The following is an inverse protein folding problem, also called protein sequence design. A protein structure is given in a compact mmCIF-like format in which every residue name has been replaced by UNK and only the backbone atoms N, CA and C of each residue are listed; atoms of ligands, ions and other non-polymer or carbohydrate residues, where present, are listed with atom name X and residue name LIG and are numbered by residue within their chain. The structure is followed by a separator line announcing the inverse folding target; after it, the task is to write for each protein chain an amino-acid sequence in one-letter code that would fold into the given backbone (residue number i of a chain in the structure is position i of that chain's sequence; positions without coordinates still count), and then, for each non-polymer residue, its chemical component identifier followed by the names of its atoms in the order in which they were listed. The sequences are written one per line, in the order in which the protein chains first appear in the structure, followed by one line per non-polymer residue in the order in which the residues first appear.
data_IF_591882002424
#
_entry.id   IF_591882002424
#
_cell.length_a   1.000
_cell.length_b   1.000
_cell.length_c   1.000
_cell.angle_alpha   90.00
_cell.angle_beta   90.00
_cell.angle_gamma   90.00
#
_symmetry.space_group_name_H-M   'P 1'
#
loop_
_entity.id
_entity.type
_entity.pdbx_description
1 polymer ?
2 water ?
#
# COMPACT_ATOMS: atom_id res chain seq x y z
N UNK A 7 -25.86 -12.27 -6.78
CA UNK A 7 -26.51 -11.14 -6.10
C UNK A 7 -25.86 -9.79 -6.41
N UNK A 8 -24.84 -9.77 -7.26
CA UNK A 8 -24.09 -8.57 -7.59
C UNK A 8 -24.13 -8.36 -9.10
N UNK A 9 -24.62 -7.20 -9.52
CA UNK A 9 -24.79 -6.89 -10.94
C UNK A 9 -23.63 -6.07 -11.44
N UNK A 10 -23.09 -6.45 -12.59
CA UNK A 10 -22.04 -5.70 -13.20
C UNK A 10 -22.61 -4.48 -13.91
N UNK A 11 -21.77 -3.50 -14.26
CA UNK A 11 -22.29 -2.33 -14.99
C UNK A 11 -22.87 -2.74 -16.34
N UNK A 12 -24.01 -2.14 -16.68
CA UNK A 12 -24.61 -2.37 -17.99
C UNK A 12 -23.72 -1.84 -19.10
N UNK A 13 -23.16 -0.66 -18.87
CA UNK A 13 -22.19 -0.08 -19.81
C UNK A 13 -21.00 0.34 -18.95
N UNK A 14 -19.76 0.34 -19.46
CA UNK A 14 -18.61 0.79 -18.67
C UNK A 14 -18.81 2.23 -18.25
N UNK A 15 -18.44 2.52 -17.01
CA UNK A 15 -18.60 3.85 -16.47
C UNK A 15 -17.43 4.71 -16.89
N UNK A 16 -17.73 5.85 -17.51
CA UNK A 16 -16.71 6.79 -17.96
C UNK A 16 -16.46 7.82 -16.86
N UNK A 17 -15.24 7.85 -16.33
CA UNK A 17 -14.84 8.85 -15.34
C UNK A 17 -14.26 10.07 -16.02
N UNK A 18 -14.37 11.20 -15.37
CA UNK A 18 -13.50 12.32 -15.64
C UNK A 18 -12.31 12.31 -14.70
N UNK A 19 -11.31 13.13 -15.01
CA UNK A 19 -10.27 13.36 -14.03
C UNK A 19 -10.63 14.60 -13.19
N UNK A 20 -9.78 14.95 -12.22
CA UNK A 20 -10.21 15.91 -11.19
C UNK A 20 -9.15 16.97 -10.92
N UNK A 21 -9.44 18.20 -11.30
CA UNK A 21 -8.47 19.29 -11.21
C UNK A 21 -9.18 20.52 -10.65
N UNK A 22 -8.58 21.12 -9.63
CA UNK A 22 -9.03 22.41 -9.07
C UNK A 22 -10.52 22.38 -8.72
N UNK A 23 -10.97 21.26 -8.15
CA UNK A 23 -12.31 21.16 -7.64
C UNK A 23 -13.36 20.67 -8.64
N UNK A 24 -13.02 20.50 -9.91
CA UNK A 24 -14.03 20.14 -10.88
C UNK A 24 -13.62 18.94 -11.70
N UNK A 25 -14.63 18.18 -12.13
CA UNK A 25 -14.45 17.07 -13.04
C UNK A 25 -14.14 17.56 -14.45
N UNK A 26 -13.24 16.87 -15.11
CA UNK A 26 -12.74 17.27 -16.42
C UNK A 26 -12.87 16.10 -17.38
N UNK A 27 -13.29 16.38 -18.60
CA UNK A 27 -13.54 15.33 -19.56
C UNK A 27 -12.25 14.90 -20.22
N UNK A 28 -12.10 13.60 -20.41
CA UNK A 28 -10.97 13.09 -21.15
C UNK A 28 -11.15 13.31 -22.64
N UNK A 29 -10.03 13.22 -23.36
CA UNK A 29 -10.02 13.16 -24.82
C UNK A 29 -9.81 11.71 -25.23
N UNK A 30 -8.63 11.16 -24.99
CA UNK A 30 -8.41 9.73 -25.16
C UNK A 30 -8.68 9.02 -23.85
N UNK A 31 -8.83 7.71 -23.93
CA UNK A 31 -9.37 6.94 -22.82
C UNK A 31 -8.74 5.56 -22.81
N UNK A 32 -8.54 5.05 -21.60
CA UNK A 32 -8.11 3.68 -21.37
C UNK A 32 -9.35 2.87 -21.00
N UNK A 33 -9.62 1.80 -21.74
CA UNK A 33 -10.77 0.95 -21.49
C UNK A 33 -10.35 -0.20 -20.59
N UNK A 34 -11.03 -0.35 -19.47
CA UNK A 34 -10.65 -1.31 -18.45
C UNK A 34 -11.77 -2.32 -18.27
N UNK A 35 -11.42 -3.59 -18.35
CA UNK A 35 -12.34 -4.69 -18.10
C UNK A 35 -12.06 -5.32 -16.75
N UNK A 36 -13.09 -5.93 -16.18
CA UNK A 36 -12.99 -6.57 -14.88
C UNK A 36 -12.06 -7.76 -14.96
N UNK A 37 -10.97 -7.81 -14.19
CA UNK A 37 -10.10 -9.01 -14.22
C UNK A 37 -10.81 -10.31 -13.93
N UNK A 38 -11.87 -10.27 -13.12
CA UNK A 38 -12.61 -11.49 -12.78
C UNK A 38 -13.74 -11.83 -13.74
N UNK A 39 -14.29 -10.86 -14.48
CA UNK A 39 -15.48 -11.08 -15.28
C UNK A 39 -15.28 -10.90 -16.78
N UNK A 40 -14.13 -10.37 -17.21
CA UNK A 40 -13.90 -10.02 -18.61
C UNK A 40 -15.10 -9.26 -19.20
N UNK A 41 -15.50 -8.20 -18.52
CA UNK A 41 -16.61 -7.36 -18.94
C UNK A 41 -16.14 -5.92 -18.79
N UNK A 42 -16.39 -5.05 -19.74
CA UNK A 42 -16.00 -3.64 -19.59
C UNK A 42 -16.61 -3.03 -18.34
N UNK A 43 -15.79 -2.31 -17.58
CA UNK A 43 -16.30 -1.75 -16.32
C UNK A 43 -16.03 -0.26 -16.23
N UNK A 44 -14.86 0.20 -16.70
CA UNK A 44 -14.54 1.62 -16.55
C UNK A 44 -13.86 2.17 -17.80
N UNK A 45 -13.93 3.48 -17.93
CA UNK A 45 -13.30 4.24 -19.00
C UNK A 45 -12.59 5.41 -18.37
N UNK A 46 -11.26 5.43 -18.48
CA UNK A 46 -10.40 6.30 -17.69
C UNK A 46 -9.70 7.27 -18.61
N UNK A 47 -9.73 8.58 -18.35
CA UNK A 47 -9.00 9.52 -19.19
C UNK A 47 -7.50 9.24 -19.18
N UNK A 48 -6.89 9.29 -20.37
CA UNK A 48 -5.45 9.28 -20.52
C UNK A 48 -5.00 10.73 -20.62
N UNK A 49 -4.56 11.29 -19.50
CA UNK A 49 -4.30 12.72 -19.53
C UNK A 49 -2.98 13.04 -20.22
N UNK A 50 -2.85 14.30 -20.58
CA UNK A 50 -1.68 14.82 -21.26
C UNK A 50 -0.71 15.45 -20.27
N UNK A 51 0.51 15.72 -20.72
CA UNK A 51 1.42 16.50 -19.91
C UNK A 51 0.81 17.86 -19.57
N UNK A 52 0.05 18.43 -20.50
CA UNK A 52 -0.60 19.71 -20.21
C UNK A 52 -1.62 19.58 -19.08
N UNK A 53 -2.35 18.46 -19.03
CA UNK A 53 -3.29 18.26 -17.93
C UNK A 53 -2.55 18.26 -16.60
N UNK A 54 -1.46 17.52 -16.50
CA UNK A 54 -0.68 17.46 -15.24
C UNK A 54 -0.18 18.85 -14.85
N UNK A 55 0.26 19.64 -15.84
CA UNK A 55 0.69 20.99 -15.52
C UNK A 55 -0.43 21.77 -14.83
N UNK A 56 -1.66 21.64 -15.33
CA UNK A 56 -2.78 22.35 -14.74
C UNK A 56 -3.05 21.88 -13.33
N UNK A 57 -2.95 20.58 -13.09
CA UNK A 57 -3.14 20.03 -11.75
C UNK A 57 -2.09 20.59 -10.79
N UNK A 58 -0.83 20.61 -11.22
CA UNK A 58 0.23 21.17 -10.40
C UNK A 58 -0.03 22.66 -10.13
N UNK A 59 -0.40 23.41 -11.18
CA UNK A 59 -0.70 24.82 -10.97
C UNK A 59 -1.84 25.00 -9.97
N UNK A 60 -2.89 24.19 -10.09
CA UNK A 60 -3.99 24.30 -9.14
C UNK A 60 -3.53 24.02 -7.72
N UNK A 61 -2.72 22.95 -7.54
CA UNK A 61 -2.21 22.61 -6.22
C UNK A 61 -1.25 23.69 -5.71
N UNK A 62 -0.43 24.24 -6.60
CA UNK A 62 0.39 25.41 -6.26
C UNK A 62 -0.47 26.56 -5.75
N UNK A 63 -1.47 26.93 -6.54
CA UNK A 63 -2.36 28.03 -6.17
C UNK A 63 -2.99 27.78 -4.81
N UNK A 64 -3.52 26.57 -4.60
CA UNK A 64 -4.22 26.28 -3.35
C UNK A 64 -3.25 26.22 -2.17
N UNK A 65 -1.99 25.87 -2.39
CA UNK A 65 -1.04 25.91 -1.28
C UNK A 65 -0.66 27.34 -0.94
N UNK A 66 -0.35 28.16 -1.95
CA UNK A 66 0.23 29.47 -1.68
C UNK A 66 -0.80 30.49 -1.21
N UNK A 67 -2.07 30.34 -1.58
CA UNK A 67 -3.07 31.34 -1.27
C UNK A 67 -3.68 31.19 0.13
N UNK A 68 -3.17 30.30 0.98
CA UNK A 68 -3.69 30.16 2.32
C UNK A 68 -4.97 29.36 2.50
N UNK A 69 -5.63 28.92 1.42
CA UNK A 69 -6.94 28.27 1.58
C UNK A 69 -6.87 26.94 2.34
N UNK A 70 -5.70 26.33 2.46
CA UNK A 70 -5.59 25.05 3.15
C UNK A 70 -4.51 25.11 4.22
N UNK A 71 -3.30 25.51 3.83
CA UNK A 71 -2.20 25.56 4.80
C UNK A 71 -2.40 26.64 5.84
N UNK A 72 -3.14 27.71 5.51
CA UNK A 72 -3.34 28.79 6.45
C UNK A 72 -4.44 28.56 7.46
N UNK A 73 -5.28 27.56 7.23
CA UNK A 73 -6.32 27.23 8.19
C UNK A 73 -5.67 26.73 9.47
N UNK A 74 -6.42 26.80 10.56
CA UNK A 74 -5.99 26.11 11.76
C UNK A 74 -6.01 24.60 11.50
N UNK A 75 -5.18 23.86 12.23
CA UNK A 75 -5.18 22.41 12.06
C UNK A 75 -6.57 21.83 12.35
N UNK A 76 -7.32 22.44 13.27
CA UNK A 76 -8.64 21.93 13.60
C UNK A 76 -9.56 21.92 12.37
N UNK A 77 -9.46 22.93 11.51
CA UNK A 77 -10.29 22.94 10.31
C UNK A 77 -9.87 21.85 9.32
N UNK A 78 -8.57 21.60 9.17
CA UNK A 78 -8.11 20.48 8.36
C UNK A 78 -8.59 19.15 8.94
N UNK A 79 -8.50 18.99 10.28
CA UNK A 79 -8.98 17.77 10.90
C UNK A 79 -10.48 17.58 10.69
N UNK A 80 -11.25 18.67 10.75
CA UNK A 80 -12.70 18.53 10.57
C UNK A 80 -13.03 17.98 9.19
N UNK A 81 -12.35 18.48 8.15
CA UNK A 81 -12.56 17.97 6.80
C UNK A 81 -12.17 16.50 6.72
N UNK A 82 -11.01 16.14 7.30
CA UNK A 82 -10.55 14.76 7.21
C UNK A 82 -11.50 13.81 7.93
N UNK A 83 -12.06 14.23 9.07
CA UNK A 83 -13.00 13.39 9.79
C UNK A 83 -14.33 13.29 9.05
N UNK A 84 -14.76 14.38 8.41
CA UNK A 84 -15.97 14.27 7.62
C UNK A 84 -15.76 13.32 6.44
N UNK A 85 -14.58 13.37 5.82
CA UNK A 85 -14.28 12.43 4.74
C UNK A 85 -14.29 11.00 5.26
N UNK A 86 -13.72 10.78 6.45
CA UNK A 86 -13.78 9.45 7.04
C UNK A 86 -15.22 8.99 7.19
N UNK A 87 -16.12 9.87 7.63
CA UNK A 87 -17.52 9.47 7.77
C UNK A 87 -18.18 9.18 6.43
N UNK A 88 -17.94 10.03 5.43
CA UNK A 88 -18.44 9.75 4.10
C UNK A 88 -17.87 8.45 3.55
N UNK A 89 -16.60 8.20 3.81
CA UNK A 89 -15.99 6.95 3.36
C UNK A 89 -16.68 5.75 3.99
N UNK A 90 -17.11 5.87 5.24
CA UNK A 90 -17.87 4.80 5.88
C UNK A 90 -19.24 4.60 5.22
N UNK A 91 -19.97 5.69 4.97
CA UNK A 91 -21.27 5.55 4.31
C UNK A 91 -21.14 4.90 2.93
N UNK A 92 -20.05 5.16 2.22
CA UNK A 92 -19.89 4.69 0.85
C UNK A 92 -19.00 3.46 0.75
N UNK A 93 -18.73 2.79 1.87
CA UNK A 93 -17.88 1.57 1.90
C UNK A 93 -18.31 0.57 0.81
N UNK A 94 -19.59 0.23 0.74
CA UNK A 94 -19.99 -0.78 -0.24
C UNK A 94 -19.72 -0.31 -1.66
N UNK A 95 -19.94 0.99 -1.94
CA UNK A 95 -19.68 1.49 -3.29
C UNK A 95 -18.19 1.47 -3.64
N UNK A 96 -17.33 1.86 -2.71
CA UNK A 96 -15.87 1.89 -2.98
C UNK A 96 -15.34 0.45 -3.10
N UNK A 97 -15.81 -0.45 -2.24
CA UNK A 97 -15.40 -1.85 -2.36
C UNK A 97 -15.80 -2.42 -3.71
N UNK A 98 -17.00 -2.08 -4.17
CA UNK A 98 -17.50 -2.58 -5.43
C UNK A 98 -16.59 -2.17 -6.59
N UNK A 99 -16.27 -0.88 -6.70
CA UNK A 99 -15.41 -0.46 -7.80
C UNK A 99 -13.99 -1.00 -7.64
N UNK A 100 -13.52 -1.18 -6.40
CA UNK A 100 -12.19 -1.74 -6.18
C UNK A 100 -12.12 -3.18 -6.67
N UNK A 101 -13.07 -4.00 -6.24
CA UNK A 101 -13.19 -5.36 -6.74
C UNK A 101 -13.24 -5.36 -8.27
N UNK A 102 -14.08 -4.51 -8.87
CA UNK A 102 -14.27 -4.53 -10.31
C UNK A 102 -12.98 -4.26 -11.07
N UNK A 103 -12.13 -3.35 -10.57
CA UNK A 103 -10.95 -2.96 -11.33
C UNK A 103 -9.72 -3.78 -10.97
N UNK A 104 -9.70 -4.41 -9.82
CA UNK A 104 -8.51 -5.02 -9.28
C UNK A 104 -8.62 -6.53 -9.09
N UNK A 105 -9.83 -7.09 -8.98
CA UNK A 105 -9.98 -8.52 -8.77
C UNK A 105 -10.00 -8.96 -7.32
N UNK A 106 -9.73 -8.04 -6.40
CA UNK A 106 -9.61 -8.34 -4.99
C UNK A 106 -10.88 -8.99 -4.45
N UNK A 107 -10.78 -9.92 -3.51
CA UNK A 107 -11.99 -10.39 -2.82
C UNK A 107 -12.68 -9.23 -2.12
N UNK A 108 -14.02 -9.26 -2.16
CA UNK A 108 -14.84 -8.17 -1.60
C UNK A 108 -14.60 -8.02 -0.11
N UNK A 109 -14.39 -9.13 0.61
CA UNK A 109 -14.15 -9.03 2.05
C UNK A 109 -12.81 -8.39 2.35
N UNK A 110 -11.81 -8.63 1.50
CA UNK A 110 -10.53 -7.95 1.64
C UNK A 110 -10.67 -6.45 1.31
N UNK A 111 -11.40 -6.12 0.24
CA UNK A 111 -11.62 -4.71 -0.09
C UNK A 111 -12.33 -3.99 1.05
N UNK A 112 -13.41 -4.58 1.59
CA UNK A 112 -14.10 -3.94 2.71
C UNK A 112 -13.19 -3.81 3.91
N UNK A 113 -12.30 -4.78 4.13
CA UNK A 113 -11.39 -4.69 5.26
C UNK A 113 -10.33 -3.63 5.05
N UNK A 114 -9.85 -3.49 3.82
CA UNK A 114 -8.94 -2.40 3.52
C UNK A 114 -9.59 -1.05 3.73
N UNK A 115 -10.87 -0.90 3.35
CA UNK A 115 -11.58 0.36 3.55
C UNK A 115 -11.60 0.75 5.03
N UNK A 116 -11.85 -0.23 5.91
CA UNK A 116 -11.88 0.07 7.34
C UNK A 116 -10.53 0.59 7.82
N UNK A 117 -9.45 0.02 7.31
CA UNK A 117 -8.12 0.53 7.59
C UNK A 117 -7.95 1.92 7.01
N UNK A 118 -8.54 2.19 5.84
CA UNK A 118 -8.47 3.52 5.24
C UNK A 118 -9.20 4.55 6.10
N UNK A 119 -10.41 4.20 6.56
CA UNK A 119 -11.15 5.07 7.47
C UNK A 119 -10.29 5.42 8.67
N UNK A 120 -9.66 4.41 9.28
CA UNK A 120 -8.79 4.66 10.44
C UNK A 120 -7.60 5.55 10.10
N UNK A 121 -7.06 5.45 8.88
CA UNK A 121 -5.98 6.35 8.49
C UNK A 121 -6.45 7.80 8.48
N UNK A 122 -7.63 8.05 7.91
CA UNK A 122 -8.18 9.40 7.93
C UNK A 122 -8.31 9.94 9.35
N UNK A 123 -8.78 9.09 10.27
CA UNK A 123 -8.93 9.53 11.66
C UNK A 123 -7.59 9.75 12.36
N UNK A 124 -6.60 8.89 12.11
CA UNK A 124 -5.27 9.17 12.66
C UNK A 124 -4.75 10.50 12.15
N UNK A 125 -4.78 10.70 10.83
CA UNK A 125 -4.25 11.92 10.25
C UNK A 125 -4.93 13.14 10.87
N UNK A 126 -6.26 13.06 11.08
CA UNK A 126 -6.98 14.17 11.68
C UNK A 126 -6.46 14.50 13.07
N UNK A 127 -6.26 13.48 13.91
CA UNK A 127 -5.72 13.72 15.24
C UNK A 127 -4.31 14.25 15.20
N UNK A 128 -3.48 13.68 14.32
CA UNK A 128 -2.09 14.07 14.25
C UNK A 128 -1.92 15.49 13.70
N UNK A 129 -2.87 15.96 12.88
CA UNK A 129 -2.81 17.35 12.40
C UNK A 129 -2.75 18.31 13.56
N UNK A 130 -3.50 18.04 14.62
CA UNK A 130 -3.50 18.92 15.78
C UNK A 130 -2.25 18.78 16.62
N UNK A 131 -1.63 17.61 16.66
CA UNK A 131 -0.47 17.42 17.53
C UNK A 131 0.84 17.89 16.91
N UNK A 132 0.85 18.26 15.63
CA UNK A 132 2.11 18.56 14.97
C UNK A 132 2.79 19.74 15.64
N UNK A 133 4.08 19.60 15.97
CA UNK A 133 4.73 20.63 16.76
C UNK A 133 6.24 20.59 16.54
N UNK A 134 6.89 21.70 16.95
CA UNK A 134 8.32 21.89 16.87
C UNK A 134 8.92 22.11 18.24
N UNK A 135 10.01 22.90 18.36
CA UNK A 135 10.69 23.04 19.63
C UNK A 135 10.92 24.50 20.00
N UNK A 136 11.03 24.78 21.31
CA UNK A 136 11.51 26.06 21.80
C UNK A 136 12.83 25.87 22.54
N UNK A 137 13.72 26.83 22.36
CA UNK A 137 14.99 26.88 23.08
C UNK A 137 14.99 28.14 23.94
N UNK A 138 14.54 27.97 25.18
CA UNK A 138 14.44 29.01 26.17
C UNK A 138 15.71 29.14 27.02
N UNK A 139 16.76 28.38 26.68
CA UNK A 139 17.98 28.26 27.48
C UNK A 139 19.18 28.87 26.78
N UNK A 140 18.95 29.84 25.91
CA UNK A 140 20.05 30.50 25.23
C UNK A 140 20.53 31.75 25.94
N UNK A 141 19.99 32.05 27.12
CA UNK A 141 20.29 33.29 27.82
C UNK A 141 19.21 34.33 27.61
N UNK A 142 19.42 35.49 28.23
CA UNK A 142 18.36 36.49 28.26
C UNK A 142 18.24 37.24 26.95
N UNK A 143 19.35 37.43 26.21
CA UNK A 143 19.22 38.18 24.99
C UNK A 143 18.83 37.41 23.75
N UNK A 144 18.50 36.13 23.88
CA UNK A 144 18.40 35.28 22.71
C UNK A 144 17.31 34.23 22.91
N UNK A 145 16.53 34.01 21.87
CA UNK A 145 15.43 33.05 21.90
C UNK A 145 15.43 32.25 20.60
N UNK A 146 15.32 30.94 20.71
CA UNK A 146 15.36 30.06 19.56
C UNK A 146 14.14 29.17 19.53
N UNK A 147 13.77 28.76 18.32
CA UNK A 147 12.71 27.76 18.17
C UNK A 147 12.78 27.13 16.79
N UNK A 148 12.13 25.97 16.69
CA UNK A 148 11.95 25.26 15.43
C UNK A 148 10.46 25.17 15.14
N UNK A 149 10.07 25.53 13.93
CA UNK A 149 8.71 25.38 13.47
C UNK A 149 8.62 24.26 12.45
N UNK A 150 7.49 23.58 12.44
CA UNK A 150 7.18 22.61 11.40
C UNK A 150 6.16 23.21 10.46
N UNK A 151 6.39 23.03 9.16
CA UNK A 151 5.61 23.63 8.09
C UNK A 151 5.37 22.58 7.02
N UNK A 152 4.24 22.66 6.31
CA UNK A 152 4.02 21.72 5.19
C UNK A 152 5.09 21.88 4.13
N UNK A 153 5.52 20.74 3.57
CA UNK A 153 6.52 20.77 2.51
C UNK A 153 6.01 21.53 1.28
N UNK A 154 4.70 21.44 0.98
CA UNK A 154 4.13 22.17 -0.13
C UNK A 154 3.30 21.32 -1.06
N UNK A 155 3.64 21.30 -2.34
CA UNK A 155 2.92 20.51 -3.33
C UNK A 155 3.57 19.14 -3.42
N UNK A 156 2.78 18.09 -3.19
CA UNK A 156 3.26 16.71 -3.15
C UNK A 156 2.71 15.98 -4.37
N UNK A 157 3.61 15.32 -5.12
CA UNK A 157 3.20 14.41 -6.16
C UNK A 157 3.22 13.00 -5.60
N UNK A 158 2.16 12.26 -5.85
CA UNK A 158 2.02 10.89 -5.37
C UNK A 158 1.68 9.98 -6.53
N UNK A 159 2.41 8.88 -6.66
CA UNK A 159 2.17 7.85 -7.68
C UNK A 159 1.91 6.55 -6.97
N UNK A 160 0.75 5.95 -7.22
CA UNK A 160 0.30 4.76 -6.52
C UNK A 160 0.29 3.56 -7.47
N UNK A 161 0.33 2.33 -6.91
CA UNK A 161 0.42 1.14 -7.78
C UNK A 161 -0.91 0.41 -7.88
N UNK A 162 -0.96 -0.64 -8.72
CA UNK A 162 -2.22 -1.31 -9.00
C UNK A 162 -2.61 -2.39 -7.99
N UNK A 163 -1.71 -2.83 -7.12
CA UNK A 163 -2.07 -3.96 -6.26
C UNK A 163 -2.94 -3.53 -5.07
N UNK A 164 -2.58 -2.45 -4.39
CA UNK A 164 -3.37 -1.92 -3.27
C UNK A 164 -3.71 -0.47 -3.56
N UNK A 165 -4.49 -0.21 -4.61
CA UNK A 165 -4.62 1.16 -5.11
C UNK A 165 -5.25 2.09 -4.11
N UNK A 166 -6.38 1.68 -3.52
CA UNK A 166 -7.06 2.54 -2.55
C UNK A 166 -6.33 2.58 -1.22
N UNK A 167 -5.79 1.45 -0.80
CA UNK A 167 -5.23 1.39 0.54
C UNK A 167 -3.92 2.17 0.64
N UNK A 168 -3.07 2.10 -0.39
CA UNK A 168 -1.86 2.90 -0.36
C UNK A 168 -2.19 4.38 -0.42
N UNK A 169 -3.16 4.74 -1.26
CA UNK A 169 -3.62 6.11 -1.33
C UNK A 169 -4.01 6.63 0.05
N UNK A 170 -4.79 5.84 0.80
CA UNK A 170 -5.27 6.33 2.09
C UNK A 170 -4.22 6.23 3.19
N UNK A 171 -3.13 5.50 2.96
CA UNK A 171 -2.04 5.54 3.92
C UNK A 171 -1.19 6.79 3.75
N UNK A 172 -1.30 7.45 2.61
CA UNK A 172 -0.50 8.62 2.28
C UNK A 172 -1.34 9.90 2.28
N UNK A 173 -2.39 9.95 1.46
CA UNK A 173 -3.10 11.21 1.18
C UNK A 173 -3.57 11.92 2.43
N UNK A 174 -4.25 11.30 3.39
CA UNK A 174 -4.73 12.08 4.55
C UNK A 174 -3.61 12.65 5.38
N UNK A 175 -2.48 11.95 5.49
CA UNK A 175 -1.35 12.51 6.23
C UNK A 175 -0.70 13.65 5.46
N UNK A 176 -0.62 13.55 4.14
CA UNK A 176 -0.12 14.64 3.32
C UNK A 176 -0.98 15.88 3.54
N UNK A 177 -2.32 15.71 3.47
CA UNK A 177 -3.22 16.85 3.59
C UNK A 177 -3.23 17.40 5.00
N UNK A 178 -2.98 16.56 6.00
CA UNK A 178 -3.11 17.01 7.37
C UNK A 178 -2.12 18.12 7.72
N UNK A 179 -0.92 18.10 7.13
CA UNK A 179 0.06 19.14 7.45
C UNK A 179 -0.24 20.45 6.77
N UNK A 180 -1.09 20.44 5.75
CA UNK A 180 -1.33 21.62 4.96
C UNK A 180 -0.76 21.51 3.58
N UNK A 181 -0.13 20.38 3.25
CA UNK A 181 0.33 20.17 1.88
C UNK A 181 -0.87 20.08 0.94
N UNK A 182 -0.62 20.34 -0.35
CA UNK A 182 -1.56 20.02 -1.41
C UNK A 182 -1.01 18.86 -2.23
N UNK A 183 -1.87 18.28 -3.06
CA UNK A 183 -1.62 16.94 -3.56
C UNK A 183 -2.06 16.81 -5.02
N UNK A 184 -1.23 16.14 -5.82
CA UNK A 184 -1.60 15.65 -7.15
C UNK A 184 -1.29 14.16 -7.19
N UNK A 185 -2.29 13.35 -7.53
CA UNK A 185 -2.17 11.90 -7.52
C UNK A 185 -2.27 11.37 -8.94
N UNK A 186 -1.40 10.43 -9.29
CA UNK A 186 -1.55 9.63 -10.49
C UNK A 186 -1.68 8.17 -10.09
N UNK A 187 -2.85 7.58 -10.16
CA UNK A 187 -2.99 6.16 -9.83
C UNK A 187 -2.66 5.31 -11.04
N UNK A 188 -2.59 4.00 -10.83
CA UNK A 188 -2.31 3.09 -11.94
C UNK A 188 -3.48 3.09 -12.91
N UNK A 189 -3.16 3.11 -14.21
CA UNK A 189 -4.19 3.13 -15.25
C UNK A 189 -5.22 2.02 -15.07
N UNK A 190 -4.83 0.88 -14.50
CA UNK A 190 -5.77 -0.23 -14.41
C UNK A 190 -6.66 -0.14 -13.16
N UNK A 191 -6.29 0.67 -12.18
CA UNK A 191 -7.07 0.75 -10.94
C UNK A 191 -7.25 2.21 -10.48
N UNK A 192 -7.89 3.03 -11.33
CA UNK A 192 -8.03 4.44 -11.05
C UNK A 192 -9.34 4.81 -10.37
N UNK A 193 -10.39 3.99 -10.51
CA UNK A 193 -11.73 4.41 -10.13
C UNK A 193 -11.79 4.86 -8.68
N UNK A 194 -11.21 4.08 -7.76
CA UNK A 194 -11.40 4.41 -6.36
C UNK A 194 -10.64 5.68 -5.97
N UNK A 195 -9.54 5.98 -6.68
CA UNK A 195 -8.84 7.23 -6.41
C UNK A 195 -9.70 8.44 -6.77
N UNK A 196 -10.47 8.36 -7.88
CA UNK A 196 -11.41 9.41 -8.27
C UNK A 196 -12.61 9.45 -7.32
N UNK A 197 -13.08 8.30 -6.84
CA UNK A 197 -14.16 8.32 -5.86
C UNK A 197 -13.69 8.95 -4.55
N UNK A 198 -12.40 8.85 -4.24
CA UNK A 198 -11.90 9.57 -3.06
C UNK A 198 -11.90 11.07 -3.31
N UNK A 199 -11.58 11.49 -4.54
CA UNK A 199 -11.66 12.92 -4.88
C UNK A 199 -13.07 13.43 -4.63
N UNK A 200 -14.08 12.67 -5.07
CA UNK A 200 -15.47 13.05 -4.82
C UNK A 200 -15.76 13.13 -3.33
N UNK A 201 -15.34 12.11 -2.59
CA UNK A 201 -15.54 12.12 -1.13
C UNK A 201 -14.95 13.37 -0.50
N UNK A 202 -13.72 13.75 -0.89
CA UNK A 202 -13.08 14.89 -0.26
C UNK A 202 -13.75 16.22 -0.66
N UNK A 203 -14.24 16.36 -1.89
CA UNK A 203 -15.07 17.51 -2.22
C UNK A 203 -16.32 17.54 -1.35
N UNK A 204 -17.00 16.39 -1.24
CA UNK A 204 -18.22 16.34 -0.42
C UNK A 204 -17.91 16.61 1.04
N UNK A 205 -16.69 16.36 1.48
CA UNK A 205 -16.33 16.65 2.86
C UNK A 205 -15.91 18.10 3.05
N UNK A 206 -15.83 18.88 1.98
CA UNK A 206 -15.47 20.28 2.07
C UNK A 206 -14.01 20.63 1.83
N UNK A 207 -13.22 19.76 1.22
CA UNK A 207 -11.85 20.11 0.87
C UNK A 207 -11.84 21.26 -0.13
N UNK A 208 -11.10 22.34 0.11
CA UNK A 208 -11.03 23.42 -0.88
C UNK A 208 -10.52 22.94 -2.23
N UNK A 209 -10.85 23.70 -3.26
CA UNK A 209 -10.44 23.35 -4.62
C UNK A 209 -8.91 23.37 -4.75
N UNK A 210 -8.39 22.44 -5.56
CA UNK A 210 -6.97 22.37 -5.84
C UNK A 210 -6.12 21.71 -4.77
N UNK A 211 -6.69 21.38 -3.61
CA UNK A 211 -5.93 20.70 -2.56
C UNK A 211 -5.72 19.22 -2.90
N UNK A 212 -6.65 18.59 -3.64
CA UNK A 212 -6.53 17.20 -4.05
C UNK A 212 -6.89 17.10 -5.53
N UNK A 213 -5.95 16.67 -6.35
CA UNK A 213 -6.12 16.61 -7.79
C UNK A 213 -5.71 15.22 -8.28
N UNK A 214 -6.51 14.64 -9.17
CA UNK A 214 -6.23 13.33 -9.72
C UNK A 214 -6.03 13.47 -11.22
N UNK A 215 -4.86 13.06 -11.71
CA UNK A 215 -4.56 13.07 -13.13
C UNK A 215 -4.26 11.65 -13.56
N UNK A 216 -5.14 11.07 -14.36
CA UNK A 216 -5.01 9.69 -14.77
C UNK A 216 -4.30 9.59 -16.12
N UNK A 217 -3.82 8.38 -16.42
CA UNK A 217 -3.08 8.19 -17.63
C UNK A 217 -1.85 7.33 -17.40
N UNK A 218 -0.95 7.33 -18.38
CA UNK A 218 0.15 6.38 -18.40
C UNK A 218 1.35 6.88 -17.60
N UNK A 219 2.20 5.94 -17.21
CA UNK A 219 3.48 6.30 -16.63
C UNK A 219 4.34 7.08 -17.60
N UNK A 220 4.34 6.67 -18.88
CA UNK A 220 5.15 7.35 -19.89
C UNK A 220 4.78 8.82 -20.00
N UNK A 221 3.48 9.14 -19.95
CA UNK A 221 3.07 10.53 -20.15
C UNK A 221 2.92 11.28 -18.82
N UNK A 222 1.97 10.84 -17.97
CA UNK A 222 1.67 11.64 -16.78
C UNK A 222 2.72 11.42 -15.70
N UNK A 223 3.18 10.18 -15.51
CA UNK A 223 4.23 9.93 -14.55
C UNK A 223 5.50 10.70 -14.87
N UNK A 224 5.94 10.65 -16.13
CA UNK A 224 7.16 11.37 -16.49
C UNK A 224 7.01 12.87 -16.30
N UNK A 225 5.88 13.43 -16.73
CA UNK A 225 5.68 14.86 -16.52
C UNK A 225 5.75 15.18 -15.04
N UNK A 226 5.33 14.24 -14.20
CA UNK A 226 5.32 14.48 -12.77
C UNK A 226 6.74 14.47 -12.22
N UNK A 227 7.53 13.46 -12.60
CA UNK A 227 8.89 13.34 -12.06
C UNK A 227 9.77 14.49 -12.52
N UNK A 228 9.48 15.06 -13.69
CA UNK A 228 10.28 16.13 -14.25
C UNK A 228 9.73 17.50 -13.94
N UNK A 229 8.58 17.58 -13.26
CA UNK A 229 7.99 18.87 -12.99
C UNK A 229 8.82 19.62 -11.95
N UNK A 230 9.08 20.90 -12.20
CA UNK A 230 9.92 21.66 -11.29
C UNK A 230 9.12 22.47 -10.30
N UNK A 231 7.82 22.23 -10.19
CA UNK A 231 7.00 22.97 -9.18
C UNK A 231 6.43 22.01 -8.12
N UNK A 232 6.83 20.74 -8.16
CA UNK A 232 6.42 19.79 -7.14
C UNK A 232 7.49 19.77 -6.05
N UNK A 233 7.10 20.06 -4.81
CA UNK A 233 8.07 20.12 -3.72
C UNK A 233 8.54 18.75 -3.27
N UNK A 234 7.71 17.72 -3.43
CA UNK A 234 8.03 16.39 -2.95
C UNK A 234 7.30 15.37 -3.81
N UNK A 235 8.01 14.32 -4.19
CA UNK A 235 7.51 13.30 -5.07
C UNK A 235 7.58 11.98 -4.34
N UNK A 236 6.46 11.28 -4.24
CA UNK A 236 6.39 10.04 -3.47
C UNK A 236 5.88 8.95 -4.39
N UNK A 237 6.76 8.01 -4.74
CA UNK A 237 6.41 6.81 -5.49
C UNK A 237 6.19 5.64 -4.55
N UNK A 238 5.04 5.01 -4.68
CA UNK A 238 4.79 3.75 -3.99
C UNK A 238 4.64 2.61 -4.97
N UNK A 239 4.61 2.90 -6.27
CA UNK A 239 4.77 1.90 -7.30
C UNK A 239 6.18 1.92 -7.82
N UNK A 240 6.43 2.77 -8.82
CA UNK A 240 7.76 2.99 -9.41
C UNK A 240 8.53 1.71 -9.74
N UNK A 256 11.54 21.72 -5.51
CA UNK A 256 11.70 20.25 -5.46
C UNK A 256 12.83 19.86 -4.49
N UNK A 257 12.48 19.46 -3.28
CA UNK A 257 13.47 19.07 -2.28
C UNK A 257 13.56 17.57 -2.06
N UNK A 258 12.45 16.83 -2.03
CA UNK A 258 12.50 15.43 -1.66
C UNK A 258 11.81 14.53 -2.67
N UNK A 259 12.36 13.33 -2.81
CA UNK A 259 11.72 12.25 -3.56
C UNK A 259 11.86 10.99 -2.72
N UNK A 260 10.73 10.35 -2.40
CA UNK A 260 10.72 9.10 -1.67
C UNK A 260 10.30 7.97 -2.61
N UNK A 261 10.91 6.81 -2.43
CA UNK A 261 10.51 5.57 -3.08
C UNK A 261 10.03 4.58 -2.01
N UNK A 262 9.41 3.51 -2.45
CA UNK A 262 8.97 2.48 -1.52
C UNK A 262 9.28 1.10 -2.09
N UNK A 263 9.34 0.15 -1.18
CA UNK A 263 10.11 -1.08 -1.34
C UNK A 263 9.16 -2.27 -1.57
N UNK A 264 9.71 -3.49 -1.51
CA UNK A 264 9.03 -4.65 -2.03
C UNK A 264 8.22 -5.42 -1.02
N UNK A 265 7.41 -6.35 -1.56
CA UNK A 265 6.58 -7.25 -0.78
C UNK A 265 7.13 -8.65 -0.60
N UNK A 266 8.46 -8.76 -0.57
CA UNK A 266 9.11 -10.07 -0.29
C UNK A 266 9.28 -10.14 1.22
N UNK A 267 8.23 -9.83 1.97
CA UNK A 267 8.31 -9.72 3.40
C UNK A 267 8.60 -11.09 4.01
N UNK A 268 9.70 -11.25 4.74
CA UNK A 268 10.04 -12.54 5.34
C UNK A 268 9.38 -12.76 6.69
N UNK A 269 9.15 -14.03 6.98
CA UNK A 269 8.60 -14.52 8.23
C UNK A 269 9.60 -15.57 8.73
N UNK A 270 10.24 -15.30 9.86
CA UNK A 270 11.32 -16.14 10.36
C UNK A 270 10.76 -16.97 11.50
N UNK A 271 10.83 -18.30 11.36
CA UNK A 271 10.24 -19.20 12.35
C UNK A 271 11.32 -20.05 12.99
N UNK A 272 11.39 -20.00 14.32
CA UNK A 272 12.36 -20.75 15.10
C UNK A 272 11.70 -21.97 15.71
N UNK A 273 12.54 -22.96 16.03
CA UNK A 273 12.03 -24.21 16.59
C UNK A 273 11.38 -24.01 17.96
N UNK A 274 11.85 -23.04 18.74
CA UNK A 274 11.25 -22.83 20.06
C UNK A 274 9.96 -22.01 20.03
N UNK A 275 9.39 -21.78 18.85
CA UNK A 275 8.18 -20.99 18.73
C UNK A 275 6.94 -21.87 18.83
N UNK A 276 5.77 -21.22 18.85
CA UNK A 276 4.49 -21.92 18.74
C UNK A 276 4.21 -22.19 17.26
N UNK A 277 4.61 -23.40 16.82
CA UNK A 277 4.60 -23.71 15.39
C UNK A 277 3.20 -23.63 14.80
N UNK A 278 2.17 -23.90 15.61
CA UNK A 278 0.82 -23.85 15.08
C UNK A 278 0.40 -22.41 14.81
N UNK A 279 0.56 -21.54 15.81
CA UNK A 279 0.29 -20.11 15.59
C UNK A 279 1.15 -19.56 14.45
N UNK A 280 2.43 -19.93 14.42
CA UNK A 280 3.30 -19.45 13.34
C UNK A 280 2.79 -19.90 11.98
N UNK A 281 2.29 -21.15 11.88
CA UNK A 281 1.80 -21.63 10.61
C UNK A 281 0.53 -20.91 10.20
N UNK A 282 -0.36 -20.67 11.18
CA UNK A 282 -1.52 -19.82 10.94
C UNK A 282 -1.12 -18.47 10.37
N UNK A 283 -0.09 -17.84 10.96
CA UNK A 283 0.33 -16.53 10.49
C UNK A 283 0.83 -16.57 9.06
N UNK A 284 1.52 -17.65 8.68
CA UNK A 284 1.92 -17.81 7.28
C UNK A 284 0.69 -17.93 6.38
N UNK A 285 -0.32 -18.67 6.83
CA UNK A 285 -1.52 -18.85 6.02
C UNK A 285 -2.29 -17.54 5.86
N UNK A 286 -2.49 -16.81 6.97
CA UNK A 286 -3.16 -15.52 6.92
C UNK A 286 -2.36 -14.51 6.13
N UNK A 287 -1.03 -14.60 6.18
CA UNK A 287 -0.18 -13.64 5.50
C UNK A 287 -0.14 -13.81 4.00
N UNK A 288 -0.67 -14.91 3.49
CA UNK A 288 -0.65 -15.16 2.07
C UNK A 288 -2.04 -15.05 1.45
N UNK A 289 -3.10 -15.27 2.22
CA UNK A 289 -4.46 -15.16 1.76
C UNK A 289 -5.09 -13.93 2.39
N UNK A 290 -6.42 -13.90 2.42
CA UNK A 290 -7.16 -12.95 3.22
C UNK A 290 -8.04 -13.70 4.19
N UNK A 291 -7.92 -13.38 5.48
CA UNK A 291 -8.84 -13.90 6.49
C UNK A 291 -9.49 -12.74 7.23
N UNK A 292 -10.68 -13.00 7.79
CA UNK A 292 -11.40 -11.99 8.53
C UNK A 292 -10.58 -11.50 9.71
N UNK A 293 -10.60 -10.18 9.94
CA UNK A 293 -9.78 -9.57 10.96
C UNK A 293 -8.35 -9.29 10.53
N UNK A 294 -7.94 -9.78 9.36
CA UNK A 294 -6.68 -9.42 8.73
C UNK A 294 -6.92 -8.36 7.66
N UNK A 295 -5.87 -7.62 7.35
CA UNK A 295 -6.04 -6.52 6.42
C UNK A 295 -5.06 -6.54 5.24
N UNK A 296 -3.76 -6.41 5.50
CA UNK A 296 -2.97 -5.88 4.40
C UNK A 296 -1.46 -6.02 4.49
N UNK A 297 -0.96 -7.20 4.85
CA UNK A 297 0.48 -7.46 4.90
C UNK A 297 0.69 -8.80 4.20
N UNK A 298 0.92 -8.74 2.89
CA UNK A 298 1.32 -9.94 2.16
C UNK A 298 2.72 -10.36 2.60
N UNK A 299 2.95 -11.66 2.69
CA UNK A 299 4.27 -12.21 2.91
C UNK A 299 4.57 -13.25 1.84
N UNK A 300 5.84 -13.33 1.45
CA UNK A 300 6.21 -14.24 0.37
C UNK A 300 7.50 -15.01 0.60
N UNK A 301 8.17 -14.86 1.75
CA UNK A 301 9.36 -15.64 2.06
C UNK A 301 9.25 -16.21 3.46
N UNK A 302 9.48 -17.51 3.58
CA UNK A 302 9.45 -18.20 4.85
C UNK A 302 10.86 -18.65 5.18
N UNK A 303 11.31 -18.40 6.42
CA UNK A 303 12.69 -18.63 6.82
C UNK A 303 12.62 -19.41 8.13
N UNK A 304 12.84 -20.72 8.05
CA UNK A 304 12.40 -21.62 9.09
C UNK A 304 13.58 -22.49 9.53
N UNK A 305 13.71 -22.66 10.84
CA UNK A 305 14.81 -23.46 11.36
C UNK A 305 14.76 -24.88 10.80
N UNK A 306 15.91 -25.35 10.31
CA UNK A 306 15.96 -26.62 9.57
C UNK A 306 15.38 -27.77 10.39
N UNK A 307 15.70 -27.82 11.68
CA UNK A 307 15.24 -28.94 12.51
C UNK A 307 13.72 -29.05 12.62
N UNK A 308 12.94 -28.05 12.18
CA UNK A 308 11.49 -28.17 12.22
C UNK A 308 10.90 -27.82 10.86
N UNK A 309 11.76 -27.63 9.86
CA UNK A 309 11.27 -27.20 8.55
C UNK A 309 10.22 -28.15 7.99
N UNK A 310 10.45 -29.45 8.12
CA UNK A 310 9.54 -30.42 7.50
C UNK A 310 8.19 -30.45 8.21
N UNK A 311 8.19 -30.51 9.54
CA UNK A 311 6.92 -30.49 10.26
C UNK A 311 6.16 -29.20 9.99
N UNK A 312 6.86 -28.07 10.05
CA UNK A 312 6.18 -26.77 9.90
C UNK A 312 5.64 -26.58 8.48
N UNK A 313 6.44 -26.94 7.46
CA UNK A 313 5.96 -26.82 6.09
C UNK A 313 4.72 -27.66 5.87
N UNK A 314 4.65 -28.85 6.48
CA UNK A 314 3.43 -29.66 6.36
C UNK A 314 2.25 -28.93 6.99
N UNK A 315 2.47 -28.31 8.14
CA UNK A 315 1.43 -27.50 8.78
C UNK A 315 0.93 -26.41 7.85
N UNK A 316 1.85 -25.75 7.14
CA UNK A 316 1.50 -24.62 6.29
C UNK A 316 0.75 -25.09 5.04
N UNK A 317 1.20 -26.20 4.45
CA UNK A 317 0.54 -26.73 3.26
C UNK A 317 -0.91 -27.14 3.57
N UNK A 318 -1.13 -27.77 4.72
CA UNK A 318 -2.50 -28.13 5.09
C UNK A 318 -3.41 -26.91 5.15
N UNK A 319 -2.93 -25.81 5.76
CA UNK A 319 -3.74 -24.60 5.82
C UNK A 319 -3.85 -23.94 4.45
N UNK A 320 -2.79 -23.98 3.66
CA UNK A 320 -2.85 -23.34 2.35
C UNK A 320 -3.89 -24.00 1.45
N UNK A 321 -4.16 -25.29 1.65
CA UNK A 321 -5.08 -25.98 0.77
C UNK A 321 -6.53 -25.79 1.17
N UNK A 322 -6.79 -25.16 2.33
CA UNK A 322 -8.13 -24.74 2.68
C UNK A 322 -8.49 -23.34 2.15
N UNK A 323 -7.50 -22.57 1.69
CA UNK A 323 -7.76 -21.18 1.28
C UNK A 323 -8.75 -21.17 0.12
N UNK A 324 -9.82 -20.40 0.29
CA UNK A 324 -10.89 -20.39 -0.69
C UNK A 324 -10.57 -19.47 -1.85
N UNK A 325 -10.69 -20.00 -3.07
CA UNK A 325 -10.32 -19.29 -4.29
C UNK A 325 -11.56 -19.22 -5.16
N UNK A 326 -11.74 -18.09 -5.86
CA UNK A 326 -12.90 -17.94 -6.72
C UNK A 326 -13.53 -16.56 -6.77
N UNK A 327 -14.86 -16.54 -6.98
CA UNK A 327 -15.63 -15.33 -7.27
C UNK A 327 -15.36 -14.25 -6.24
N UNK A 328 -14.73 -13.14 -6.64
CA UNK A 328 -14.32 -12.14 -5.63
C UNK A 328 -15.50 -11.48 -4.97
N UNK A 329 -16.69 -11.50 -5.59
CA UNK A 329 -17.87 -10.93 -4.95
C UNK A 329 -18.52 -11.90 -3.97
N UNK A 330 -18.03 -13.12 -3.92
CA UNK A 330 -18.42 -14.05 -2.87
C UNK A 330 -17.72 -13.62 -1.59
N UNK A 331 -18.45 -13.31 -0.52
CA UNK A 331 -17.79 -12.80 0.69
C UNK A 331 -16.85 -13.81 1.33
N UNK A 332 -16.88 -15.09 0.93
CA UNK A 332 -15.99 -16.08 1.49
C UNK A 332 -14.72 -16.30 0.69
N UNK A 333 -14.67 -15.84 -0.56
CA UNK A 333 -13.42 -15.90 -1.30
C UNK A 333 -12.28 -15.28 -0.48
N UNK A 334 -11.12 -15.90 -0.57
CA UNK A 334 -9.92 -15.39 0.08
C UNK A 334 -8.81 -15.05 -0.91
N UNK A 335 -8.91 -15.49 -2.16
CA UNK A 335 -7.92 -15.15 -3.17
C UNK A 335 -8.70 -14.73 -4.42
N UNK A 336 -8.41 -13.55 -4.92
CA UNK A 336 -9.13 -12.98 -6.04
C UNK A 336 -8.41 -13.21 -7.37
N UNK A 337 -8.89 -12.50 -8.38
CA UNK A 337 -8.45 -12.70 -9.74
C UNK A 337 -7.15 -11.96 -10.02
N UNK A 338 -6.37 -12.51 -10.97
CA UNK A 338 -5.15 -11.85 -11.40
C UNK A 338 -5.52 -10.51 -12.03
N UNK A 339 -4.81 -9.45 -11.64
CA UNK A 339 -5.21 -8.08 -11.98
C UNK A 339 -4.87 -7.73 -13.43
N UNK A 340 -3.68 -8.07 -13.91
CA UNK A 340 -3.27 -7.73 -15.26
C UNK A 340 -2.77 -8.96 -16.01
N UNK A 341 -2.84 -8.89 -17.34
CA UNK A 341 -2.33 -9.97 -18.17
C UNK A 341 -0.82 -10.15 -18.00
N UNK A 342 -0.10 -9.07 -17.67
CA UNK A 342 1.33 -9.17 -17.43
C UNK A 342 1.62 -10.05 -16.22
N UNK A 343 1.00 -9.72 -15.08
CA UNK A 343 1.17 -10.52 -13.86
C UNK A 343 0.94 -12.01 -14.11
N UNK A 344 0.21 -12.35 -15.17
CA UNK A 344 -0.11 -13.74 -15.43
C UNK A 344 1.09 -14.52 -15.96
N UNK A 345 1.90 -13.90 -16.84
CA UNK A 345 3.06 -14.62 -17.37
C UNK A 345 4.19 -14.67 -16.36
N UNK A 346 4.32 -13.62 -15.56
CA UNK A 346 5.31 -13.61 -14.49
C UNK A 346 5.12 -14.81 -13.56
N UNK A 347 3.88 -15.16 -13.26
CA UNK A 347 3.64 -16.25 -12.30
C UNK A 347 3.99 -17.59 -12.91
N UNK A 348 3.50 -17.87 -14.12
CA UNK A 348 3.83 -19.15 -14.73
C UNK A 348 5.31 -19.24 -15.05
N UNK A 349 5.94 -18.12 -15.42
CA UNK A 349 7.39 -18.08 -15.57
C UNK A 349 8.07 -18.39 -14.25
N UNK A 350 7.70 -17.64 -13.20
CA UNK A 350 8.28 -17.86 -11.89
C UNK A 350 8.28 -19.33 -11.51
N UNK A 351 7.11 -19.97 -11.59
CA UNK A 351 7.00 -21.35 -11.14
C UNK A 351 7.84 -22.26 -12.02
N UNK A 352 7.87 -22.00 -13.32
CA UNK A 352 8.71 -22.77 -14.22
C UNK A 352 10.18 -22.64 -13.83
N UNK A 353 10.63 -21.41 -13.60
CA UNK A 353 12.00 -21.19 -13.16
C UNK A 353 12.30 -21.98 -11.89
N UNK A 354 11.39 -21.93 -10.92
CA UNK A 354 11.64 -22.61 -9.66
C UNK A 354 11.81 -24.10 -9.83
N UNK A 355 10.99 -24.71 -10.69
CA UNK A 355 11.15 -26.13 -10.98
C UNK A 355 12.48 -26.40 -11.66
N UNK A 356 12.82 -25.60 -12.66
CA UNK A 356 14.07 -25.80 -13.38
C UNK A 356 15.27 -25.78 -12.45
N UNK A 357 15.31 -24.86 -11.48
CA UNK A 357 16.47 -24.74 -10.61
C UNK A 357 16.47 -25.76 -9.47
N UNK A 358 15.52 -26.68 -9.42
CA UNK A 358 15.52 -27.69 -8.39
C UNK A 358 14.85 -27.30 -7.09
N UNK A 359 14.01 -26.28 -7.08
CA UNK A 359 13.17 -26.03 -5.92
C UNK A 359 12.02 -27.01 -5.92
N UNK A 360 11.65 -27.49 -4.74
CA UNK A 360 10.63 -28.51 -4.63
C UNK A 360 9.25 -27.87 -4.43
N UNK A 361 8.37 -28.08 -5.39
CA UNK A 361 6.99 -27.63 -5.26
C UNK A 361 6.24 -28.48 -4.25
N UNK A 362 5.72 -27.86 -3.20
CA UNK A 362 4.97 -28.61 -2.20
C UNK A 362 3.46 -28.53 -2.36
N UNK A 363 2.95 -27.52 -3.08
CA UNK A 363 1.52 -27.42 -3.33
C UNK A 363 1.28 -26.28 -4.32
N UNK A 364 0.08 -26.26 -4.88
CA UNK A 364 -0.24 -25.26 -5.90
C UNK A 364 0.62 -25.40 -7.14
N UNK A 365 0.95 -24.27 -7.76
CA UNK A 365 1.79 -24.26 -8.92
C UNK A 365 1.07 -23.86 -10.18
N UNK A 366 -0.26 -23.82 -10.16
CA UNK A 366 -1.04 -23.54 -11.34
C UNK A 366 -1.89 -22.28 -11.19
N UNK A 367 -2.41 -21.85 -12.34
CA UNK A 367 -3.37 -20.77 -12.41
C UNK A 367 -4.70 -21.38 -12.78
N UNK A 368 -5.73 -21.12 -11.99
CA UNK A 368 -7.04 -21.71 -12.24
C UNK A 368 -7.84 -20.79 -13.14
N UNK A 369 -8.32 -21.33 -14.25
CA UNK A 369 -9.28 -20.64 -15.10
C UNK A 369 -10.66 -20.94 -14.52
N UNK A 370 -11.19 -20.01 -13.75
CA UNK A 370 -12.49 -20.18 -13.10
C UNK A 370 -13.47 -19.29 -13.84
N UNK A 371 -14.14 -19.85 -14.84
CA UNK A 371 -15.02 -19.06 -15.67
C UNK A 371 -14.22 -18.10 -16.53
N UNK A 372 -14.50 -16.81 -16.40
CA UNK A 372 -13.84 -15.78 -17.20
C UNK A 372 -12.73 -15.06 -16.44
N UNK A 373 -12.12 -15.73 -15.45
CA UNK A 373 -11.05 -15.12 -14.69
C UNK A 373 -9.95 -16.13 -14.39
N UNK A 374 -8.80 -15.60 -14.00
CA UNK A 374 -7.67 -16.40 -13.60
C UNK A 374 -7.35 -16.19 -12.14
N UNK A 375 -6.91 -17.26 -11.47
CA UNK A 375 -6.67 -17.24 -10.04
C UNK A 375 -5.42 -18.03 -9.75
N UNK A 376 -4.50 -17.43 -8.99
CA UNK A 376 -3.26 -18.11 -8.62
C UNK A 376 -3.54 -19.06 -7.48
N UNK A 377 -3.12 -20.31 -7.64
CA UNK A 377 -3.24 -21.23 -6.51
C UNK A 377 -2.25 -20.82 -5.43
N UNK A 378 -2.63 -20.91 -4.17
CA UNK A 378 -1.63 -20.78 -3.10
C UNK A 378 -0.50 -21.77 -3.36
N UNK A 379 0.72 -21.29 -3.41
CA UNK A 379 1.86 -22.07 -3.89
C UNK A 379 3.05 -21.91 -2.95
N UNK A 380 3.71 -23.04 -2.67
CA UNK A 380 4.82 -23.08 -1.71
C UNK A 380 5.96 -23.90 -2.30
N UNK A 381 7.07 -23.25 -2.61
CA UNK A 381 8.32 -23.92 -2.93
C UNK A 381 9.12 -24.09 -1.64
N UNK A 382 9.70 -25.27 -1.45
CA UNK A 382 10.67 -25.47 -0.39
C UNK A 382 12.03 -25.83 -1.00
N UNK A 383 13.01 -26.04 -0.12
CA UNK A 383 14.40 -26.29 -0.50
C UNK A 383 14.85 -25.27 -1.53
N UNK A 384 14.83 -24.01 -1.10
CA UNK A 384 15.22 -22.89 -1.95
C UNK A 384 16.53 -22.34 -1.42
N UNK A 385 17.53 -22.38 -2.21
CA UNK A 385 18.77 -21.77 -1.76
C UNK A 385 18.76 -20.28 -2.12
N UNK A 386 19.41 -19.44 -1.32
CA UNK A 386 19.41 -17.99 -1.63
C UNK A 386 20.00 -17.66 -3.00
N UNK A 387 20.85 -18.51 -3.55
CA UNK A 387 21.47 -18.23 -4.84
C UNK A 387 20.55 -18.51 -6.03
N UNK A 388 19.43 -19.21 -5.81
CA UNK A 388 18.48 -19.51 -6.87
C UNK A 388 17.90 -18.24 -7.48
N UNK A 389 17.36 -18.38 -8.70
CA UNK A 389 16.80 -17.24 -9.40
C UNK A 389 15.44 -16.82 -8.88
N UNK A 390 14.67 -17.75 -8.30
CA UNK A 390 13.39 -17.37 -7.71
C UNK A 390 13.54 -16.76 -6.32
N UNK A 391 14.73 -16.83 -5.72
CA UNK A 391 15.00 -16.08 -4.51
C UNK A 391 15.21 -14.61 -4.82
N UNK A 392 15.88 -14.32 -5.94
CA UNK A 392 16.01 -12.94 -6.40
C UNK A 392 14.67 -12.40 -6.90
N UNK A 393 14.06 -13.08 -7.88
CA UNK A 393 12.86 -12.56 -8.54
C UNK A 393 11.72 -12.35 -7.56
N UNK A 394 10.83 -11.44 -7.93
CA UNK A 394 9.70 -11.12 -7.09
C UNK A 394 8.39 -11.25 -7.86
N UNK A 395 7.35 -11.64 -7.14
CA UNK A 395 6.02 -11.79 -7.70
C UNK A 395 4.99 -11.32 -6.69
N UNK A 396 3.85 -10.92 -7.21
CA UNK A 396 2.67 -10.68 -6.39
C UNK A 396 1.69 -11.80 -6.63
N UNK A 397 1.16 -12.35 -5.56
CA UNK A 397 0.33 -13.51 -5.61
C UNK A 397 0.63 -14.41 -4.43
N UNK A 398 -0.25 -15.33 -4.14
CA UNK A 398 -0.04 -16.19 -2.96
C UNK A 398 1.00 -17.27 -3.21
N UNK A 399 2.23 -16.83 -3.48
CA UNK A 399 3.34 -17.71 -3.84
C UNK A 399 4.43 -17.54 -2.80
N UNK A 400 4.82 -18.64 -2.17
CA UNK A 400 5.64 -18.63 -0.97
C UNK A 400 6.87 -19.49 -1.19
N UNK A 401 8.04 -18.99 -0.80
CA UNK A 401 9.29 -19.72 -0.92
C UNK A 401 9.89 -19.94 0.46
N UNK A 402 10.30 -21.16 0.76
CA UNK A 402 10.80 -21.52 2.08
C UNK A 402 12.30 -21.76 2.04
N UNK A 403 13.04 -21.06 2.90
CA UNK A 403 14.46 -21.23 3.12
C UNK A 403 14.68 -21.84 4.49
N UNK A 404 15.78 -22.56 4.64
CA UNK A 404 16.11 -23.23 5.90
C UNK A 404 17.42 -22.66 6.46
N UNK A 405 17.53 -22.66 7.79
CA UNK A 405 18.70 -22.11 8.45
C UNK A 405 18.99 -22.94 9.70
N UNK A 406 20.24 -22.88 10.15
CA UNK A 406 20.65 -23.45 11.43
C UNK A 406 20.90 -22.39 12.49
N UNK A 407 21.48 -21.25 12.13
CA UNK A 407 21.88 -20.25 13.11
C UNK A 407 21.06 -18.97 12.96
N UNK A 408 21.01 -18.21 14.07
CA UNK A 408 20.36 -16.91 14.05
C UNK A 408 20.91 -16.03 12.93
N UNK A 409 22.24 -16.03 12.76
CA UNK A 409 22.83 -15.16 11.74
C UNK A 409 22.52 -15.65 10.32
N UNK A 410 22.29 -16.95 10.13
CA UNK A 410 21.83 -17.43 8.82
C UNK A 410 20.44 -16.90 8.52
N UNK A 411 19.53 -17.00 9.48
CA UNK A 411 18.19 -16.48 9.28
C UNK A 411 18.24 -15.00 8.90
N UNK A 412 19.00 -14.20 9.65
CA UNK A 412 19.08 -12.76 9.40
C UNK A 412 19.63 -12.49 8.00
N UNK A 413 20.68 -13.22 7.59
CA UNK A 413 21.27 -12.96 6.26
C UNK A 413 20.33 -13.35 5.12
N UNK A 414 19.57 -14.44 5.28
CA UNK A 414 18.55 -14.78 4.30
C UNK A 414 17.45 -13.72 4.27
N UNK A 415 17.02 -13.27 5.45
CA UNK A 415 15.98 -12.25 5.51
C UNK A 415 16.42 -10.96 4.82
N UNK A 416 17.68 -10.57 5.00
CA UNK A 416 18.20 -9.32 4.47
C UNK A 416 18.66 -9.40 3.03
N UNK A 417 18.45 -10.54 2.36
CA UNK A 417 19.00 -10.70 1.01
C UNK A 417 18.29 -9.83 -0.03
N UNK A 418 17.24 -9.11 0.33
CA UNK A 418 16.58 -8.19 -0.59
C UNK A 418 17.13 -6.77 -0.36
N UNK A 419 16.56 -5.82 -1.09
CA UNK A 419 17.06 -4.44 -1.03
C UNK A 419 16.63 -3.76 0.26
N UNK A 420 15.33 -3.81 0.56
CA UNK A 420 14.75 -3.34 1.81
C UNK A 420 13.32 -3.84 1.90
N UNK A 421 12.88 -4.13 3.12
CA UNK A 421 11.62 -4.83 3.33
C UNK A 421 10.51 -3.89 3.78
N UNK A 422 9.31 -4.15 3.26
CA UNK A 422 8.13 -3.49 3.78
C UNK A 422 7.81 -4.01 5.19
N UNK A 423 7.75 -5.32 5.36
CA UNK A 423 7.37 -5.91 6.64
C UNK A 423 8.22 -7.15 6.90
N UNK A 424 8.15 -7.62 8.14
CA UNK A 424 8.87 -8.81 8.57
C UNK A 424 8.30 -9.25 9.91
N UNK A 425 8.48 -10.54 10.22
CA UNK A 425 8.08 -11.03 11.52
C UNK A 425 8.98 -12.19 11.95
N UNK A 426 8.95 -12.47 13.23
CA UNK A 426 9.77 -13.52 13.81
C UNK A 426 8.93 -14.24 14.86
N UNK A 427 9.10 -15.55 14.93
CA UNK A 427 8.41 -16.39 15.89
C UNK A 427 9.47 -17.08 16.72
N UNK A 428 9.46 -16.84 18.02
CA UNK A 428 10.44 -17.39 18.93
C UNK A 428 10.05 -17.03 20.34
N UNK A 429 10.20 -17.98 21.25
CA UNK A 429 10.05 -17.66 22.66
C UNK A 429 11.34 -17.15 23.26
N UNK A 430 12.44 -17.23 22.53
CA UNK A 430 13.74 -16.83 23.06
C UNK A 430 13.97 -15.33 22.84
N UNK A 431 14.11 -14.59 23.94
CA UNK A 431 14.19 -13.13 23.87
C UNK A 431 15.41 -12.68 23.07
N UNK A 432 16.54 -13.37 23.22
CA UNK A 432 17.71 -12.99 22.44
C UNK A 432 17.49 -13.22 20.95
N UNK A 433 16.83 -14.31 20.56
CA UNK A 433 16.64 -14.55 19.13
C UNK A 433 15.63 -13.57 18.54
N UNK A 434 14.50 -13.37 19.24
CA UNK A 434 13.50 -12.40 18.82
C UNK A 434 14.10 -11.00 18.65
N UNK A 435 14.85 -10.53 19.65
CA UNK A 435 15.41 -9.19 19.58
C UNK A 435 16.48 -9.09 18.51
N UNK A 436 17.32 -10.12 18.37
CA UNK A 436 18.35 -10.06 17.34
C UNK A 436 17.74 -9.96 15.96
N UNK A 437 16.67 -10.73 15.71
CA UNK A 437 16.05 -10.68 14.40
C UNK A 437 15.35 -9.34 14.19
N UNK A 438 14.62 -8.88 15.21
CA UNK A 438 13.90 -7.62 15.08
C UNK A 438 14.86 -6.45 14.82
N UNK A 439 16.01 -6.43 15.50
CA UNK A 439 16.92 -5.30 15.30
C UNK A 439 17.73 -5.42 14.01
N UNK A 440 18.10 -6.62 13.59
CA UNK A 440 19.08 -6.68 12.51
C UNK A 440 18.47 -6.95 11.14
N UNK A 441 17.18 -7.26 11.05
CA UNK A 441 16.51 -7.44 9.77
C UNK A 441 15.92 -6.12 9.32
N UNK A 442 16.23 -5.72 8.10
CA UNK A 442 15.86 -4.40 7.60
C UNK A 442 14.42 -4.44 7.10
N UNK A 443 13.50 -3.92 7.90
CA UNK A 443 12.12 -3.80 7.48
C UNK A 443 11.51 -2.60 8.20
N UNK A 444 10.48 -2.02 7.60
CA UNK A 444 9.82 -0.88 8.22
C UNK A 444 8.83 -1.23 9.32
N UNK A 445 8.23 -2.42 9.24
CA UNK A 445 7.24 -2.86 10.21
C UNK A 445 7.57 -4.29 10.61
N UNK A 446 7.59 -4.55 11.92
CA UNK A 446 8.05 -5.83 12.42
C UNK A 446 7.02 -6.42 13.39
N UNK A 447 6.70 -7.70 13.21
CA UNK A 447 5.83 -8.40 14.14
C UNK A 447 6.62 -9.47 14.89
N UNK A 448 6.31 -9.63 16.15
CA UNK A 448 6.99 -10.60 17.01
C UNK A 448 5.93 -11.49 17.63
N UNK A 449 5.91 -12.77 17.25
CA UNK A 449 4.97 -13.78 17.73
C UNK A 449 3.52 -13.31 17.56
N UNK A 450 3.23 -12.69 16.42
CA UNK A 450 1.85 -12.32 16.10
C UNK A 450 1.67 -12.32 14.59
N UNK A 451 0.40 -12.32 14.18
CA UNK A 451 0.02 -12.19 12.77
C UNK A 451 0.36 -10.79 12.26
N UNK A 452 1.02 -10.71 11.09
CA UNK A 452 1.23 -9.42 10.42
C UNK A 452 -0.10 -8.89 9.90
N UNK A 453 -0.57 -7.78 10.45
CA UNK A 453 -1.88 -7.27 10.05
C UNK A 453 -1.96 -5.76 10.30
N UNK A 454 -2.81 -5.10 9.52
CA UNK A 454 -3.18 -3.72 9.77
C UNK A 454 -4.67 -3.54 9.95
N UNK A 455 -5.37 -4.60 10.37
CA UNK A 455 -6.80 -4.55 10.58
C UNK A 455 -7.22 -5.23 11.87
N UNK A 456 -8.51 -5.05 12.25
CA UNK A 456 -9.07 -5.61 13.49
C UNK A 456 -9.15 -7.14 13.50
N UNK A 469 -0.81 3.87 20.83
CA UNK A 469 -0.45 4.66 19.66
C UNK A 469 0.24 3.93 18.51
N UNK A 470 0.03 4.44 17.30
CA UNK A 470 0.67 3.89 16.10
C UNK A 470 1.92 4.70 15.75
N UNK A 471 2.79 4.09 14.95
CA UNK A 471 3.93 4.84 14.41
C UNK A 471 3.38 5.87 13.42
N UNK A 472 2.46 5.44 12.54
CA UNK A 472 1.88 6.40 11.61
C UNK A 472 1.13 7.51 12.33
N UNK A 473 0.55 7.21 13.49
CA UNK A 473 -0.06 8.26 14.30
C UNK A 473 0.94 9.34 14.68
N UNK A 474 2.12 8.93 15.14
CA UNK A 474 3.13 9.89 15.56
C UNK A 474 3.81 10.59 14.36
N UNK A 475 4.08 9.84 13.26
CA UNK A 475 5.07 10.23 12.25
C UNK A 475 4.53 10.41 10.83
N UNK A 476 3.35 9.92 10.51
CA UNK A 476 2.85 10.04 9.15
C UNK A 476 2.77 11.49 8.69
N UNK A 477 2.35 12.39 9.59
CA UNK A 477 2.19 13.80 9.22
C UNK A 477 3.54 14.49 9.10
N UNK A 478 4.43 14.25 10.06
CA UNK A 478 5.77 14.87 10.03
C UNK A 478 6.51 14.59 8.73
N UNK A 479 6.27 13.43 8.12
CA UNK A 479 7.00 13.06 6.89
C UNK A 479 6.82 14.09 5.79
N UNK A 480 5.70 14.79 5.74
CA UNK A 480 5.47 15.79 4.71
C UNK A 480 5.63 17.21 5.25
N UNK A 481 6.55 17.40 6.19
CA UNK A 481 6.84 18.71 6.73
C UNK A 481 8.33 18.97 6.67
N UNK A 482 8.69 20.24 6.72
CA UNK A 482 10.07 20.66 6.94
C UNK A 482 10.16 21.50 8.19
N UNK A 483 11.38 21.66 8.67
CA UNK A 483 11.61 22.44 9.88
C UNK A 483 12.23 23.76 9.49
N UNK A 484 11.82 24.81 10.19
CA UNK A 484 12.37 26.14 10.05
C UNK A 484 12.96 26.49 11.42
N UNK A 485 14.26 26.75 11.47
CA UNK A 485 14.85 27.19 12.72
C UNK A 485 14.75 28.71 12.80
N UNK A 486 14.44 29.23 13.97
CA UNK A 486 14.20 30.65 14.14
C UNK A 486 15.03 31.13 15.32
N UNK A 487 15.79 32.21 15.08
CA UNK A 487 16.79 32.76 15.98
C UNK A 487 16.43 34.23 16.18
N UNK A 488 16.00 34.60 17.40
CA UNK A 488 15.50 35.94 17.71
C UNK A 488 16.42 36.57 18.75
N UNK A 489 17.10 37.67 18.39
CA UNK A 489 17.94 38.39 19.33
C UNK A 489 17.14 39.45 20.07
N UNK A 490 17.35 39.50 21.40
CA UNK A 490 16.58 40.29 22.39
C UNK A 490 15.12 40.48 22.01
#
# INVERSE_FOLDING_TARGET
MNVVSKTVSLPLKPREFGFFIDGEWRAGKDFFDRSSPAHDVPVTRIPRCTREDLDEAVAAARRAFENGSWAGLAAADRAAVLLKAAGLLRERRDDIAYWEVLENGKPISQAKGEIDHCIACFEMAAGAARMLHGDTFNNLGEGLFGMVLREPIGVVGLITPWNFPFMILCERAPFILASGCTLVVKPAEVTSATTLLLAEILADAGLPKGVFNVVTGTGRTVGQAMTEHQDIDMLSFTGSTGVGKSCIHAAADSNLKKLGLELGGKNPIVVFADSNLEDAADAVAFGISFNTGQCCVSSSRLIVERSVAEKFERLVVAKMEKIRVGDPFDPETQIGAITTEAQNKTILDYIAKGKAEGAKLLCGGGIVDFGKGQYIQPTLFTDVKPSMGIARDEIFGPVLASFHFDTVDEAIAIANDTVYGLAASVWSKDIDKALAVTRRVRAGRFWVNTIMSGGPETPLGGFKQSGWGREAGLYGVEEYTQIKSVHIETGKRSHWISHHHHHH
#
